data_IF_875788635859
#
_entry.id   IF_875788635859
#
_cell.length_a   1.000
_cell.length_b   1.000
_cell.length_c   1.000
_cell.angle_alpha   90.00
_cell.angle_beta   90.00
_cell.angle_gamma   90.00
#
_symmetry.space_group_name_H-M   'P 1'
#
loop_
_entity.id
_entity.type
_entity.pdbx_description
1 polymer ?
#
# COMPACT_ATOMS: atom_id res chain seq x y z
N UNK A 1 10.70 10.84 13.56
CA UNK A 1 11.04 9.48 14.14
C UNK A 1 12.11 9.14 14.91
N UNK A 2 11.62 9.34 16.01
CA UNK A 2 12.31 9.41 17.16
C UNK A 2 12.98 8.20 18.18
N UNK A 3 14.17 7.81 17.34
CA UNK A 3 15.45 6.64 17.50
C UNK A 3 15.18 5.39 17.44
N UNK A 4 15.25 5.13 15.90
CA UNK A 4 15.56 3.43 15.86
C UNK A 4 16.43 2.93 16.60
N UNK A 5 16.32 2.01 17.17
CA UNK A 5 17.27 1.70 18.25
C UNK A 5 18.33 0.98 17.52
N UNK A 6 19.09 0.68 17.95
CA UNK A 6 20.90 -0.08 17.50
C UNK A 6 20.22 -1.64 16.95
N UNK A 7 19.54 -1.69 18.16
CA UNK A 7 19.43 -3.67 18.20
C UNK A 7 18.45 -4.17 17.19
N UNK A 8 17.83 -3.24 16.76
CA UNK A 8 16.88 -3.22 15.19
C UNK A 8 17.82 -3.05 14.12
N UNK A 9 18.56 -2.39 14.03
CA UNK A 9 19.34 -2.27 12.77
C UNK A 9 20.64 -3.77 12.48
N UNK A 10 21.18 -3.73 13.25
CA UNK A 10 21.68 -5.33 13.57
C UNK A 10 21.64 -5.93 12.84
N UNK A 11 20.32 -6.45 12.86
CA UNK A 11 19.56 -7.41 12.01
C UNK A 11 19.57 -7.30 10.90
N UNK A 12 19.92 -5.96 10.15
CA UNK A 12 20.10 -5.89 9.01
C UNK A 12 21.26 -5.25 8.02
N UNK A 13 22.21 -5.53 9.19
CA UNK A 13 23.51 -4.92 8.69
C UNK A 13 24.90 -6.28 9.06
N UNK A 14 25.48 -6.34 8.73
CA UNK A 14 26.65 -7.94 8.78
C UNK A 14 27.74 -7.16 9.73
N UNK A 15 27.11 -8.53 10.76
CA UNK A 15 28.11 -8.31 12.60
C UNK A 15 29.44 -7.94 12.72
N UNK A 16 29.74 -6.76 13.58
CA UNK A 16 31.01 -6.08 13.52
C UNK A 16 31.03 -4.97 12.26
N UNK A 17 30.20 -4.86 10.62
CA UNK A 17 31.12 -3.99 9.79
C UNK A 17 29.61 -3.04 9.86
N UNK A 18 29.73 -1.54 9.11
CA UNK A 18 29.07 -0.86 8.93
C UNK A 18 28.67 -0.99 7.17
N UNK A 19 27.84 -2.47 6.88
CA UNK A 19 27.38 -2.42 5.49
C UNK A 19 25.96 -3.50 6.41
N UNK A 20 25.11 -3.33 5.23
CA UNK A 20 24.13 -4.23 4.78
C UNK A 20 24.46 -5.59 4.77
N UNK A 21 23.57 -6.55 5.05
CA UNK A 21 23.75 -7.90 4.91
C UNK A 21 23.40 -7.99 3.10
N UNK A 22 24.27 -9.21 2.45
CA UNK A 22 23.54 -8.88 1.18
C UNK A 22 22.31 -9.45 0.69
N UNK A 23 21.75 -10.31 2.04
CA UNK A 23 19.97 -10.29 2.22
C UNK A 23 19.41 -9.11 2.56
N UNK A 24 19.84 -8.36 2.68
CA UNK A 24 19.30 -7.04 3.14
C UNK A 24 19.26 -5.91 1.73
N UNK A 25 20.39 -6.32 1.07
CA UNK A 25 20.57 -5.68 -0.56
C UNK A 25 19.61 -6.23 -1.51
N UNK A 26 19.76 -7.63 -1.53
CA UNK A 26 19.01 -8.43 -2.09
C UNK A 26 17.35 -8.00 -1.82
N UNK A 27 17.18 -8.07 -0.70
CA UNK A 27 15.55 -7.87 -0.27
C UNK A 27 15.17 -6.31 -0.78
N UNK A 28 16.10 -5.22 -0.54
CA UNK A 28 15.55 -4.02 -1.20
C UNK A 28 15.93 -4.14 -2.60
N UNK A 29 17.04 -4.73 -3.77
CA UNK A 29 16.74 -4.75 -5.28
C UNK A 29 15.60 -5.31 -5.49
N UNK A 30 15.00 -6.34 -4.72
CA UNK A 30 13.50 -7.24 -4.90
C UNK A 30 12.22 -6.16 -4.38
N UNK A 31 12.50 -5.02 -4.15
CA UNK A 31 11.49 -4.18 -3.31
C UNK A 31 10.88 -5.06 -2.06
N UNK A 32 10.89 -6.00 -1.73
CA UNK A 32 10.02 -6.95 -0.81
C UNK A 32 9.92 -5.99 0.30
N UNK A 33 10.46 -5.55 0.84
CA UNK A 33 10.63 -4.38 2.10
C UNK A 33 9.77 -3.27 2.15
N UNK A 34 9.55 -2.69 0.94
CA UNK A 34 8.85 -1.32 0.33
C UNK A 34 7.39 -1.84 -0.27
N UNK A 35 7.44 -2.77 -0.73
CA UNK A 35 5.99 -2.92 -1.89
C UNK A 35 5.74 -5.13 -1.73
N UNK A 36 4.41 -4.54 -0.68
CA UNK A 36 3.45 -5.45 -0.82
C UNK A 36 3.96 -6.40 0.38
N UNK A 37 4.66 -6.51 1.28
CA UNK A 37 4.62 -7.16 2.72
C UNK A 37 3.31 -6.91 3.30
N UNK A 38 2.21 -7.04 3.45
CA UNK A 38 1.24 -6.83 4.37
C UNK A 38 -0.08 -7.52 3.95
N UNK A 39 -0.61 -7.05 4.54
CA UNK A 39 -2.53 -7.37 3.63
C UNK A 39 -2.84 -7.68 2.43
N UNK A 40 -2.04 -6.14 1.88
CA UNK A 40 -1.78 -6.65 -0.08
C UNK A 40 -1.57 -7.63 -0.36
N UNK A 41 -0.54 -8.33 0.56
CA UNK A 41 -0.23 -9.74 -0.15
C UNK A 41 -1.66 -10.49 -0.35
N UNK A 42 -2.38 -10.33 0.10
CA UNK A 42 -3.94 -11.83 0.00
C UNK A 42 -4.31 -11.37 -1.36
N UNK A 43 -4.29 -10.23 -2.20
CA UNK A 43 -4.45 -9.67 -3.63
C UNK A 43 -3.89 -10.29 -4.25
N UNK A 44 -2.04 -10.83 -4.15
CA UNK A 44 -1.47 -11.22 -5.10
C UNK A 44 -1.86 -12.17 -5.36
N UNK A 45 -2.87 -13.02 -4.83
CA UNK A 45 -3.52 -14.69 -5.72
C UNK A 45 -4.62 -14.28 -6.47
N UNK A 46 -5.34 -12.70 -6.76
CA UNK A 46 -6.29 -12.45 -7.34
C UNK A 46 -5.71 -11.11 -8.52
N UNK A 47 -4.56 -11.40 -8.99
CA UNK A 47 -4.31 -10.20 -9.85
C UNK A 47 -5.14 -9.51 -10.97
N UNK A 48 -6.02 -10.65 -11.28
CA UNK A 48 -7.33 -9.85 -11.88
C UNK A 48 -7.83 -8.47 -11.06
N UNK A 49 -8.07 -8.46 -9.96
CA UNK A 49 -8.66 -7.69 -8.74
C UNK A 49 -7.50 -6.61 -9.25
N UNK A 50 -6.61 -6.81 -9.45
CA UNK A 50 -5.67 -6.01 -8.81
C UNK A 50 -5.74 -4.82 -10.39
N UNK A 51 -5.69 -5.80 -11.63
CA UNK A 51 -5.66 -5.52 -12.71
C UNK A 51 -6.90 -4.07 -12.75
N UNK A 52 -7.64 -4.74 -12.49
CA UNK A 52 -9.29 -3.97 -12.40
C UNK A 52 -9.08 -3.11 -12.02
N UNK A 53 -8.91 -2.81 -10.90
CA UNK A 53 -9.02 -1.64 -9.91
C UNK A 53 -7.78 -1.26 -10.48
N UNK A 54 -6.82 -1.27 -11.11
CA UNK A 54 -5.27 -0.26 -11.22
C UNK A 54 -5.85 0.26 -12.05
N UNK A 55 -6.63 -0.12 -13.47
CA UNK A 55 -7.28 0.49 -14.66
C UNK A 55 -8.27 1.83 -14.52
N UNK A 56 -9.25 1.26 -13.77
CA UNK A 56 -9.61 2.30 -13.55
C UNK A 56 -9.47 3.80 -12.40
N UNK A 57 -8.39 3.14 -11.28
CA UNK A 57 -8.15 4.27 -11.00
C UNK A 57 -7.29 5.18 -11.67
N UNK A 58 -6.38 4.50 -12.93
CA UNK A 58 -5.52 5.28 -13.66
C UNK A 58 -6.88 6.28 -14.52
N UNK A 59 -7.66 5.52 -15.37
CA UNK A 59 -8.42 6.70 -15.66
C UNK A 59 -9.60 7.74 -15.26
N UNK A 60 -9.51 7.44 -13.70
CA UNK A 60 -10.27 8.28 -12.81
C UNK A 60 -9.28 9.52 -12.57
N UNK A 61 -7.63 8.83 -12.67
CA UNK A 61 -6.68 10.12 -12.59
C UNK A 61 -6.29 10.63 -13.89
N UNK A 62 -6.34 9.97 -14.90
CA UNK A 62 -6.49 10.88 -15.94
C UNK A 62 -7.39 11.95 -16.62
N UNK A 63 -8.42 11.49 -15.83
CA UNK A 63 -9.83 12.30 -15.82
C UNK A 63 -9.63 13.77 -15.05
N UNK A 64 -8.37 13.46 -14.24
CA UNK A 64 -8.29 14.62 -13.24
C UNK A 64 -9.39 14.82 -12.09
N UNK A 65 -10.15 13.58 -11.78
CA UNK A 65 -11.16 13.62 -11.01
C UNK A 65 -10.20 13.25 -9.64
N UNK A 66 -10.50 13.78 -7.89
CA UNK A 66 -10.17 13.55 -7.49
C UNK A 66 -10.08 12.10 -6.33
N UNK A 67 -9.13 11.85 -6.25
CA UNK A 67 -9.11 10.31 -5.55
C UNK A 67 -9.48 10.08 -3.90
N UNK A 68 -10.12 9.97 -3.42
CA UNK A 68 -10.17 9.88 -2.14
C UNK A 68 -10.30 8.71 -1.41
N UNK A 69 -9.90 8.18 -0.20
CA UNK A 69 -10.23 6.85 0.08
C UNK A 69 -11.59 6.13 -0.34
N UNK A 70 -12.30 6.63 0.19
CA UNK A 70 -13.62 6.45 0.06
C UNK A 70 -14.21 5.67 -1.48
N UNK A 71 -13.77 5.90 -2.60
CA UNK A 71 -13.98 6.03 -3.54
C UNK A 71 -13.18 4.66 -4.30
N UNK A 72 -11.75 4.33 -3.69
CA UNK A 72 -11.28 3.62 -3.78
C UNK A 72 -11.31 2.47 -3.20
N UNK A 73 -11.96 2.46 -1.66
CA UNK A 73 -12.59 1.38 -1.03
C UNK A 73 -13.97 0.88 -2.02
N UNK A 74 -14.56 1.64 -2.09
CA UNK A 74 -15.62 1.59 -3.17
C UNK A 74 -15.98 0.68 -4.21
N UNK A 75 -14.74 1.17 -5.20
CA UNK A 75 -14.28 0.52 -6.33
C UNK A 75 -13.59 -1.13 -5.99
N UNK A 76 -12.71 -1.31 -4.89
CA UNK A 76 -12.07 -2.29 -4.67
C UNK A 76 -13.14 -3.02 -3.84
N UNK A 77 -13.92 -2.79 -2.72
CA UNK A 77 -14.75 -3.81 -2.26
C UNK A 77 -15.93 -4.16 -4.10
N UNK A 78 -16.05 -3.47 -4.76
CA UNK A 78 -17.11 -3.99 -5.54
C UNK A 78 -16.47 -5.09 -6.80
N UNK A 79 -15.51 -4.95 -6.63
CA UNK A 79 -14.00 -5.86 -7.57
C UNK A 79 -13.82 -6.83 -6.79
N UNK A 80 -14.09 -6.96 -5.63
CA UNK A 80 -13.90 -8.28 -4.82
C UNK A 80 -15.30 -8.78 -4.61
N UNK A 81 -16.05 -8.21 -3.91
CA UNK A 81 -17.35 -8.87 -4.16
C UNK A 81 -17.69 -10.29 -5.47
N UNK A 82 -17.67 -9.57 -6.82
CA UNK A 82 -17.72 -9.72 -8.02
C UNK A 82 -16.90 -10.93 -8.48
N UNK A 83 -15.59 -11.20 -8.10
CA UNK A 83 -14.28 -12.08 -8.57
C UNK A 83 -14.39 -12.84 -7.09
N UNK A 84 -14.30 -12.51 -6.43
CA UNK A 84 -13.70 -13.35 -5.14
C UNK A 84 -14.08 -12.80 -3.41
N UNK A 85 -15.54 -12.91 -3.37
CA UNK A 85 -16.54 -12.64 -2.39
C UNK A 85 -16.04 -13.54 -0.91
N UNK A 86 -15.61 -14.50 -1.26
CA UNK A 86 -14.75 -15.27 -0.28
C UNK A 86 -13.34 -14.94 1.15
N UNK A 87 -13.04 -13.93 0.00
CA UNK A 87 -11.83 -13.17 1.02
C UNK A 87 -12.90 -12.12 1.70
N UNK A 88 -14.12 -11.82 1.36
CA UNK A 88 -14.96 -11.14 2.39
C UNK A 88 -15.58 -11.75 3.50
N UNK A 89 -16.10 -12.97 3.26
CA UNK A 89 -16.38 -13.76 4.13
C UNK A 89 -15.58 -13.92 5.39
N UNK A 90 -14.18 -14.49 4.64
CA UNK A 90 -13.23 -14.98 5.47
C UNK A 90 -12.50 -13.48 5.96
N UNK A 91 -13.06 -12.60 6.31
CA UNK A 91 -13.05 -11.76 7.23
C UNK A 91 -12.06 -10.47 6.82
N UNK A 92 -12.08 -10.51 5.23
CA UNK A 92 -10.69 -9.20 4.86
C UNK A 92 -11.62 -7.82 4.99
N UNK A 93 -10.72 -7.27 5.63
CA UNK A 93 -11.46 -5.66 5.93
C UNK A 93 -10.56 -4.43 5.03
N UNK A 94 -11.44 -4.05 4.08
CA UNK A 94 -10.85 -2.95 3.05
C UNK A 94 -11.00 -1.82 4.29
N UNK A 95 -9.71 -1.66 4.88
CA UNK A 95 -9.50 -0.52 5.72
C UNK A 95 -8.86 0.15 5.09
N UNK A 96 -8.65 2.09 5.65
CA UNK A 96 -8.43 2.93 4.91
C UNK A 96 -6.91 2.47 5.31
N UNK A 97 -6.15 2.29 6.34
CA UNK A 97 -4.18 1.27 6.07
C UNK A 97 -4.46 0.52 4.87
N UNK A 98 -5.36 -0.22 4.81
CA UNK A 98 -5.09 -1.31 3.56
C UNK A 98 -5.37 -0.39 2.18
N UNK A 99 -6.12 0.49 1.70
CA UNK A 99 -6.31 0.77 0.80
C UNK A 99 -4.80 2.57 0.24
N UNK A 100 -3.86 2.81 1.42
CA UNK A 100 -3.01 3.09 1.56
C UNK A 100 -1.91 2.04 1.13
N UNK A 101 -2.08 0.99 1.83
CA UNK A 101 -1.13 0.41 1.55
C UNK A 101 -1.13 -0.46 -0.13
N UNK A 102 -2.28 -0.26 -0.35
CA UNK A 102 -2.69 -0.99 -2.19
C UNK A 102 -1.98 0.46 -2.99
N UNK A 103 -2.36 1.72 -2.90
CA UNK A 103 -1.96 2.89 -3.21
C UNK A 103 -0.36 2.67 -3.10
N UNK A 104 0.49 2.86 -2.36
CA UNK A 104 1.55 2.96 -2.01
C UNK A 104 2.59 1.62 -2.88
N UNK A 105 2.07 0.49 -2.11
CA UNK A 105 2.92 -0.44 -2.86
C UNK A 105 2.54 -1.46 -4.45
N UNK A 106 1.57 -0.74 -5.18
CA UNK A 106 0.63 -1.54 -6.23
C UNK A 106 1.04 -0.38 -7.52
N UNK A 107 0.25 1.18 -6.93
CA UNK A 107 0.47 1.89 -7.98
C UNK A 107 1.30 3.36 -7.71
N UNK A 108 2.73 2.89 -6.44
CA UNK A 108 4.08 4.19 -5.87
C UNK A 108 3.25 5.08 -6.20
N UNK A 109 1.50 5.29 -5.26
CA UNK A 109 0.76 6.82 -4.91
C UNK A 109 1.18 6.89 -3.71
N UNK A 110 1.18 8.17 -3.71
CA UNK A 110 0.35 8.54 -2.06
C UNK A 110 -0.67 9.07 -2.06
N UNK A 111 -1.77 8.79 -0.60
CA UNK A 111 -3.01 9.51 -1.27
C UNK A 111 -2.80 10.91 -0.42
N UNK A 112 -3.50 11.84 -1.63
CA UNK A 112 -3.44 12.93 -1.35
C UNK A 112 -4.41 13.21 -0.41
N UNK A 113 -3.41 13.85 0.96
CA UNK A 113 -4.54 14.38 2.19
C UNK A 113 -4.77 15.90 2.14
N UNK A 114 -6.49 16.11 2.03
CA UNK A 114 -6.83 17.05 1.20
C UNK A 114 -6.03 18.02 2.49
N UNK A 115 -5.82 19.08 2.10
CA UNK A 115 -5.04 20.17 2.53
C UNK A 115 -6.02 20.45 3.65
N UNK A 116 -6.10 20.83 4.96
CA UNK A 116 -7.00 21.73 5.99
C UNK A 116 -6.09 23.12 5.44
N UNK A 117 -6.38 23.81 4.87
CA UNK A 117 -6.49 25.46 4.98
C UNK A 117 -6.89 25.75 6.48
N UNK A 118 -6.31 26.00 7.17
CA UNK A 118 -6.71 26.42 8.71
C UNK A 118 -7.58 27.43 8.66
N UNK A 119 -8.83 27.10 8.91
CA UNK A 119 -9.82 27.74 9.24
C UNK A 119 -9.01 28.79 10.43
N UNK A 120 -8.45 30.20 10.06
CA UNK A 120 -8.09 31.13 11.20
C UNK A 120 -9.18 31.95 10.11
N UNK A 121 -10.68 31.48 10.95
CA UNK A 121 -11.69 32.65 10.34
C UNK A 121 -11.28 33.85 11.77
N UNK A 122 -11.26 35.33 11.16
CA UNK A 122 -10.71 36.03 11.72
C UNK A 122 -11.71 36.53 12.95
#
# INVERSE_FOLDING_TARGET
FEKLHAGTLSRYKVTGENKWSESTLESVKRGSVIQGSGRTGVLVKHPLIVESVKTTLQAIRAAKAPLTVSIVRALMRAEIEEEAPELLEKGLKISEKFIRSFLSSVMDWTPQTATRAAHHIP
#
